data_IF_917003700779
#
_entry.id   IF_917003700779
#
_cell.length_a   1.000
_cell.length_b   1.000
_cell.length_c   1.000
_cell.angle_alpha   90.00
_cell.angle_beta   90.00
_cell.angle_gamma   90.00
#
_symmetry.space_group_name_H-M   'P 1'
#
loop_
_entity.id
_entity.type
_entity.pdbx_description
1 polymer ?
#
# COMPACT_ATOMS: atom_id res chain seq x y z
N UNK A 1 -10.57 13.59 -15.64
CA UNK A 1 -10.68 14.02 -14.04
C UNK A 1 -10.70 13.13 -12.83
N UNK A 2 -10.16 13.15 -11.94
CA UNK A 2 -10.84 11.94 -10.74
C UNK A 2 -11.80 12.61 -10.00
N UNK A 3 -12.49 12.01 -9.64
CA UNK A 3 -14.29 12.26 -9.67
C UNK A 3 -14.25 12.89 -8.03
N UNK A 4 -13.35 12.04 -7.33
CA UNK A 4 -12.81 12.65 -5.70
C UNK A 4 -11.57 12.04 -5.17
N UNK A 5 -10.58 12.87 -4.78
CA UNK A 5 -9.04 12.18 -3.74
C UNK A 5 -9.59 12.35 -2.27
N UNK A 6 -9.58 11.50 -1.89
CA UNK A 6 -10.17 12.04 -0.27
C UNK A 6 -8.81 11.62 0.62
N UNK A 7 -7.97 12.13 1.00
CA UNK A 7 -6.74 12.10 1.74
C UNK A 7 -6.83 12.56 3.87
N UNK A 8 -6.03 11.96 4.10
CA UNK A 8 -6.15 11.69 5.53
C UNK A 8 -4.61 11.76 5.93
N UNK A 9 -4.19 11.69 7.53
CA UNK A 9 -3.22 11.67 8.08
C UNK A 9 -2.08 12.63 7.62
N UNK A 10 -2.27 13.83 6.73
CA UNK A 10 -1.10 14.47 5.79
C UNK A 10 0.11 14.86 6.71
N UNK A 11 -0.59 15.03 8.51
CA UNK A 11 -0.08 15.80 9.34
C UNK A 11 1.61 14.62 9.65
N UNK A 12 0.99 13.15 9.04
CA UNK A 12 1.70 12.04 9.60
C UNK A 12 3.20 12.68 8.82
N UNK A 13 3.46 13.09 7.71
CA UNK A 13 4.64 13.35 6.74
C UNK A 13 5.17 14.11 7.19
N UNK A 14 6.49 13.90 7.38
CA UNK A 14 7.81 14.69 8.24
C UNK A 14 8.30 15.78 7.06
N UNK A 15 7.81 17.43 7.39
CA UNK A 15 8.34 17.82 6.46
C UNK A 15 10.28 18.00 5.97
N UNK A 16 10.45 17.31 6.82
CA UNK A 16 12.05 17.14 6.53
C UNK A 16 12.94 15.26 6.89
N UNK A 17 14.32 15.50 6.54
CA UNK A 17 14.52 14.30 7.13
C UNK A 17 14.32 12.86 6.14
N UNK A 18 15.08 12.04 6.39
CA UNK A 18 14.72 11.07 5.63
C UNK A 18 13.40 10.19 5.46
N UNK A 19 13.00 9.76 4.66
CA UNK A 19 11.40 9.76 4.60
C UNK A 19 11.46 8.18 3.87
N UNK A 20 10.76 7.10 4.04
CA UNK A 20 10.51 5.82 3.02
C UNK A 20 8.79 5.81 3.44
N UNK A 21 8.45 6.17 2.14
CA UNK A 21 6.98 5.73 2.02
C UNK A 21 7.00 4.44 0.99
N UNK A 22 5.70 3.41 2.27
CA UNK A 22 5.72 1.81 1.88
C UNK A 22 4.11 2.06 1.47
N UNK A 23 3.80 2.18 0.16
CA UNK A 23 2.58 2.20 -0.25
C UNK A 23 2.03 0.71 -0.88
N UNK A 24 0.47 0.30 -0.56
CA UNK A 24 -0.16 -0.91 -1.38
C UNK A 24 -0.23 -0.57 -2.79
N UNK A 25 -0.64 -1.45 -3.72
CA UNK A 25 -0.65 -0.90 -5.14
C UNK A 25 -1.99 -1.80 -5.52
N UNK A 26 -2.80 -1.04 -5.69
CA UNK A 26 -4.10 -1.65 -6.07
C UNK A 26 -3.90 -1.03 -7.96
N UNK A 27 -3.25 0.11 -8.36
CA UNK A 27 -3.30 0.08 -9.57
C UNK A 27 -1.59 0.47 -10.53
N UNK A 28 -1.29 0.26 -11.13
CA UNK A 28 0.07 0.37 -11.18
C UNK A 28 0.49 1.01 -12.06
N UNK A 29 -0.26 2.18 -12.40
CA UNK A 29 0.06 3.43 -13.29
C UNK A 29 -0.38 4.68 -12.00
N UNK A 30 -1.78 4.42 -11.74
CA UNK A 30 -1.89 5.70 -10.49
C UNK A 30 -1.57 6.05 -9.37
N UNK A 31 -1.24 4.76 -8.68
CA UNK A 31 -1.07 5.25 -7.44
C UNK A 31 0.07 6.31 -7.11
N UNK A 32 1.43 5.63 -8.08
CA UNK A 32 2.18 6.69 -7.75
C UNK A 32 1.95 8.27 -8.09
N UNK A 33 1.46 8.65 -8.98
CA UNK A 33 0.74 9.57 -9.40
C UNK A 33 -0.13 10.51 -8.04
N UNK A 34 -1.30 9.51 -7.79
CA UNK A 34 -2.10 9.95 -6.73
C UNK A 34 -1.27 10.25 -5.13
N UNK A 35 -0.60 9.69 -4.81
CA UNK A 35 0.28 9.92 -3.52
C UNK A 35 1.27 11.12 -4.20
N UNK A 36 1.97 11.32 -5.02
CA UNK A 36 3.25 12.09 -5.48
C UNK A 36 1.78 13.42 -5.36
N UNK A 37 1.38 13.75 -6.12
CA UNK A 37 0.71 14.83 -6.63
C UNK A 37 -0.35 15.37 -5.06
N UNK A 38 -0.25 14.63 -4.14
CA UNK A 38 -1.03 14.64 -2.09
C UNK A 38 0.12 14.40 -1.76
N UNK A 39 1.32 14.90 -1.56
CA UNK A 39 2.24 14.34 -0.72
C UNK A 39 3.22 15.69 -0.89
N UNK A 40 3.65 16.71 0.24
CA UNK A 40 4.69 17.76 0.01
C UNK A 40 6.04 17.64 0.06
N UNK A 41 6.52 16.66 -0.19
CA UNK A 41 7.69 16.17 -0.31
C UNK A 41 7.90 15.62 -1.53
N UNK A 42 9.04 15.90 -2.47
CA UNK A 42 9.83 15.04 -3.65
C UNK A 42 10.02 13.95 -3.11
N UNK A 43 9.46 12.88 -4.03
CA UNK A 43 9.69 11.70 -3.58
C UNK A 43 10.19 11.37 -5.28
N UNK A 44 11.30 9.96 -4.86
CA UNK A 44 11.60 9.32 -5.64
C UNK A 44 11.40 7.90 -5.46
N UNK A 45 10.84 7.21 -6.52
CA UNK A 45 10.08 6.13 -7.08
C UNK A 45 10.89 4.79 -7.57
N UNK A 46 11.03 3.67 -6.80
CA UNK A 46 11.95 2.45 -7.26
C UNK A 46 10.94 1.84 -7.62
N UNK A 47 11.05 1.54 -9.32
CA UNK A 47 10.26 1.02 -10.24
C UNK A 47 10.59 -0.32 -11.42
N UNK A 48 10.25 -0.67 -11.98
CA UNK A 48 10.90 -1.81 -12.34
C UNK A 48 11.22 -1.91 -13.59
N UNK A 49 13.19 -2.37 -13.45
CA UNK A 49 14.00 -1.77 -14.63
C UNK A 49 13.64 -2.26 -15.98
N UNK A 50 12.95 -2.85 -16.18
CA UNK A 50 12.14 -3.44 -17.82
C UNK A 50 11.48 -2.37 -18.15
N UNK A 51 10.90 -1.28 -17.21
CA UNK A 51 9.99 -0.11 -17.98
C UNK A 51 11.15 0.79 -18.55
N UNK A 52 13.01 0.87 -18.51
CA UNK A 52 13.65 1.57 -19.14
C UNK A 52 14.63 0.83 -19.77
N UNK A 53 14.03 -0.11 -20.87
CA UNK A 53 14.60 -0.73 -22.00
C UNK A 53 14.87 0.34 -23.30
N UNK A 54 14.06 1.57 -23.58
CA UNK A 54 14.21 2.38 -24.27
C UNK A 54 15.05 4.17 -23.86
N UNK A 55 15.86 4.15 -24.43
CA UNK A 55 16.71 4.99 -24.17
C UNK A 55 15.50 6.51 -23.99
N UNK A 56 14.60 6.71 -24.91
CA UNK A 56 13.91 8.37 -24.39
C UNK A 56 12.89 7.74 -23.83
N UNK A 57 12.15 6.73 -23.41
CA UNK A 57 11.81 6.11 -21.83
C UNK A 57 12.46 6.40 -20.71
N UNK A 58 14.01 6.17 -21.04
CA UNK A 58 14.83 5.98 -19.55
C UNK A 58 15.06 7.37 -19.49
N UNK A 59 14.85 8.29 -20.47
CA UNK A 59 15.53 9.55 -20.34
C UNK A 59 14.29 10.34 -19.34
N UNK A 60 12.83 10.08 -19.57
CA UNK A 60 11.55 10.83 -18.84
C UNK A 60 11.00 10.13 -17.52
N UNK A 61 11.43 8.71 -17.55
CA UNK A 61 11.45 8.20 -16.24
C UNK A 61 12.57 8.88 -15.49
N UNK A 62 13.69 8.96 -15.55
CA UNK A 62 14.88 9.50 -14.92
C UNK A 62 14.40 10.93 -14.22
N UNK A 63 13.56 11.68 -15.44
CA UNK A 63 13.27 13.42 -14.83
C UNK A 63 12.40 13.01 -14.10
N UNK A 64 11.42 12.12 -13.88
CA UNK A 64 10.61 12.16 -12.80
C UNK A 64 11.07 11.34 -11.80
N UNK A 65 12.16 11.51 -11.56
CA UNK A 65 12.81 10.71 -10.14
C UNK A 65 12.83 9.09 -10.11
N UNK A 66 12.45 8.05 -11.16
CA UNK A 66 12.37 6.74 -11.23
C UNK A 66 13.32 6.74 -10.96
N UNK A 67 13.70 5.13 -10.18
CA UNK A 67 14.87 4.24 -9.98
C UNK A 67 14.53 3.29 -10.34
N UNK A 68 15.50 2.36 -11.39
CA UNK A 68 14.74 1.08 -11.86
C UNK A 68 15.74 0.34 -11.14
N UNK A 69 14.68 -1.09 -10.89
CA UNK A 69 14.77 -1.65 -9.34
C UNK A 69 14.78 -3.04 -10.03
N UNK A 70 15.84 -3.93 -9.97
CA UNK A 70 15.93 -5.67 -10.84
C UNK A 70 15.11 -6.63 -9.54
N UNK A 71 13.91 -7.65 -10.54
CA UNK A 71 13.27 -8.51 -9.43
C UNK A 71 13.91 -9.52 -9.63
N UNK A 72 13.84 -10.71 -8.65
CA UNK A 72 14.29 -12.16 -8.55
C UNK A 72 13.50 -12.48 -9.84
N UNK A 73 12.61 -12.26 -10.28
CA UNK A 73 11.97 -13.00 -11.58
C UNK A 73 12.19 -12.25 -12.96
N UNK A 74 12.94 -11.28 -12.73
CA UNK A 74 13.81 -10.68 -14.04
C UNK A 74 14.94 -11.40 -14.50
N UNK A 75 15.54 -12.60 -13.69
CA UNK A 75 16.55 -13.48 -13.98
C UNK A 75 18.20 -12.72 -12.82
N UNK A 76 17.87 -13.79 -11.95
CA UNK A 76 19.15 -13.45 -10.56
C UNK A 76 20.71 -13.46 -10.86
N UNK A 77 20.97 -13.22 -12.46
CA UNK A 77 22.02 -12.53 -12.92
C UNK A 77 21.71 -10.80 -12.84
N UNK A 78 20.62 -10.47 -12.98
CA UNK A 78 20.38 -9.12 -12.85
C UNK A 78 20.23 -8.84 -11.38
N UNK A 79 20.16 -9.25 -10.22
CA UNK A 79 20.13 -9.05 -9.01
C UNK A 79 21.51 -8.06 -8.84
N UNK A 80 22.89 -8.13 -9.17
CA UNK A 80 23.94 -7.71 -9.05
C UNK A 80 23.76 -6.17 -9.40
N UNK A 81 23.42 -6.04 -10.50
CA UNK A 81 22.92 -4.55 -10.87
C UNK A 81 21.90 -3.57 -9.40
N UNK A 82 21.77 -4.28 -8.71
CA UNK A 82 21.22 -4.00 -7.95
C UNK A 82 21.78 -2.91 -6.30
N UNK A 83 23.37 -3.36 -6.29
CA UNK A 83 24.25 -2.82 -5.94
C UNK A 83 24.28 -1.23 -5.55
N UNK A 84 24.48 -1.31 -7.39
CA UNK A 84 24.50 0.29 -7.83
C UNK A 84 23.24 1.38 -7.41
N UNK A 85 21.97 0.30 -7.65
CA UNK A 85 20.22 1.14 -6.86
C UNK A 85 20.42 1.35 -5.23
N UNK A 86 21.28 0.26 -4.94
CA UNK A 86 20.92 0.46 -3.43
C UNK A 86 21.93 1.75 -2.94
N UNK A 87 22.86 1.65 -3.32
CA UNK A 87 23.85 2.94 -3.23
C UNK A 87 23.25 3.91 -3.22
N UNK A 88 22.57 4.14 -4.75
CA UNK A 88 21.85 5.33 -4.97
C UNK A 88 20.63 5.83 -4.05
N UNK A 89 20.13 5.17 -3.66
CA UNK A 89 18.71 4.77 -2.53
C UNK A 89 19.48 5.12 -1.21
N UNK A 90 21.04 4.59 -0.75
CA UNK A 90 21.14 4.79 0.35
C UNK A 90 22.26 7.09 0.60
N UNK A 91 22.13 7.38 -0.73
CA UNK A 91 22.48 8.91 -0.42
C UNK A 91 21.53 9.57 -0.85
N UNK A 92 20.53 8.78 -1.60
CA UNK A 92 19.05 9.99 -1.57
C UNK A 92 18.89 10.10 0.45
N UNK A 93 18.40 8.41 0.80
CA UNK A 93 18.27 8.57 2.65
C UNK A 93 18.93 9.93 3.30
N UNK A 94 20.22 9.72 3.12
CA UNK A 94 21.79 10.14 3.82
C UNK A 94 21.68 11.66 3.36
N UNK A 95 20.78 12.05 2.23
CA UNK A 95 21.08 13.81 1.65
C UNK A 95 19.14 13.56 2.66
N UNK A 96 18.65 13.14 3.24
CA UNK A 96 17.09 13.67 3.62
C UNK A 96 15.98 13.75 2.59
N UNK A 97 15.86 13.02 1.73
CA UNK A 97 15.13 12.72 0.64
C UNK A 97 14.31 11.88 0.65
N UNK A 98 13.10 11.69 0.28
CA UNK A 98 12.15 10.45 -0.11
C UNK A 98 12.13 9.94 -0.91
N UNK A 99 12.00 8.69 -0.39
CA UNK A 99 11.81 7.55 -1.51
C UNK A 99 10.72 7.09 -1.22
N UNK A 100 9.55 6.23 -2.34
CA UNK A 100 8.61 5.56 -2.11
C UNK A 100 8.81 3.79 -2.33
N UNK A 101 8.80 3.31 -2.15
CA UNK A 101 8.16 1.69 -2.53
C UNK A 101 6.73 0.94 -2.15
N UNK A 102 6.66 0.30 -3.33
CA UNK A 102 6.06 -0.29 -3.18
C UNK A 102 6.00 -1.89 -3.09
N UNK A 103 5.85 -2.48 -1.65
CA UNK A 103 6.75 -3.48 -1.30
C UNK A 103 6.35 -4.80 -1.53
N UNK A 104 5.03 -4.96 -1.81
CA UNK A 104 4.25 -6.13 -2.72
C UNK A 104 4.58 -6.43 -3.57
N UNK A 105 5.68 -5.47 -4.56
CA UNK A 105 6.22 -5.79 -5.95
C UNK A 105 5.73 -5.89 -7.35
N UNK A 106 4.73 -6.13 -7.47
CA UNK A 106 3.33 -6.26 -7.94
C UNK A 106 1.96 -5.39 -7.80
N UNK A 107 1.68 -4.95 -8.50
CA UNK A 107 -0.10 -4.03 -8.54
C UNK A 107 -0.78 -5.44 -8.74
N UNK A 108 -2.12 -5.12 -7.95
CA UNK A 108 -2.90 -6.25 -7.39
C UNK A 108 -4.37 -5.43 -7.24
N UNK A 109 -5.57 -5.79 -8.27
CA UNK A 109 -6.88 -4.97 -7.56
C UNK A 109 -7.63 -5.33 -6.62
N UNK A 110 -7.30 -6.72 -5.94
CA UNK A 110 -7.45 -7.49 -4.51
C UNK A 110 -7.81 -6.61 -3.27
N UNK A 111 -8.44 -6.29 -2.88
CA UNK A 111 -9.05 -5.59 -1.68
C UNK A 111 -8.06 -6.42 -0.58
N UNK A 112 -6.93 -6.58 -1.07
CA UNK A 112 -6.01 -7.13 0.43
C UNK A 112 -4.67 -6.64 0.19
N UNK A 113 -4.22 -6.51 1.39
CA UNK A 113 -2.73 -6.21 2.00
C UNK A 113 -1.96 -7.65 1.91
N UNK A 114 -1.32 -8.00 0.85
CA UNK A 114 -0.31 -8.98 0.52
C UNK A 114 1.02 -9.01 0.98
N UNK A 115 1.76 -10.19 1.08
CA UNK A 115 2.90 -10.28 1.89
C UNK A 115 3.92 -9.08 1.34
N UNK A 116 4.82 -8.30 2.16
CA UNK A 116 5.94 -7.44 1.32
C UNK A 116 7.07 -8.30 1.74
N UNK A 117 7.66 -7.66 0.47
CA UNK A 117 9.21 -8.26 0.04
C UNK A 117 9.95 -7.47 0.99
N UNK A 118 11.20 -8.38 1.16
CA UNK A 118 12.39 -7.76 2.21
C UNK A 118 13.13 -6.64 1.60
N UNK A 119 13.05 -6.74 -0.15
CA UNK A 119 13.73 -5.35 -0.81
C UNK A 119 14.03 -4.14 0.03
N UNK A 120 13.38 -3.48 0.45
CA UNK A 120 12.91 -2.27 1.70
C UNK A 120 14.20 -2.31 2.83
N UNK A 121 13.78 -3.27 3.44
CA UNK A 121 15.15 -3.54 4.79
C UNK A 121 16.38 -3.24 4.33
N UNK A 122 16.84 -3.77 3.35
CA UNK A 122 18.09 -3.87 2.62
C UNK A 122 18.33 -2.41 2.03
N UNK A 123 17.67 -1.53 1.73
CA UNK A 123 17.69 -0.07 1.48
C UNK A 123 17.95 0.82 2.94
N UNK A 124 16.67 0.36 3.91
CA UNK A 124 16.90 1.17 4.97
C UNK A 124 17.98 0.70 6.20
N UNK A 125 17.79 -0.16 6.56
CA UNK A 125 19.20 -0.89 7.27
C UNK A 125 20.60 -0.91 6.86
N UNK A 126 20.93 -0.88 5.65
CA UNK A 126 22.29 -0.70 4.87
C UNK A 126 22.59 1.08 4.66
N UNK A 127 21.59 1.81 4.85
CA UNK A 127 21.58 3.06 5.16
C UNK A 127 22.17 3.49 6.28
N UNK A 128 21.14 2.88 7.52
CA UNK A 128 21.59 3.35 8.86
C UNK A 128 22.96 2.62 9.14
N UNK A 129 23.29 1.40 8.73
CA UNK A 129 24.57 1.09 9.04
C UNK A 129 25.80 1.40 8.42
N UNK A 130 25.67 2.45 6.94
CA UNK A 130 26.43 3.77 6.64
C UNK A 130 26.51 4.77 7.93
N UNK A 131 25.28 5.01 7.91
CA UNK A 131 25.44 6.79 8.58
C UNK A 131 24.46 6.05 9.96
N UNK A 132 24.79 5.64 10.92
CA UNK A 132 24.49 5.30 12.25
C UNK A 132 23.48 6.50 13.15
N UNK A 133 23.50 7.47 13.08
CA UNK A 133 22.87 9.01 13.06
C UNK A 133 21.81 8.91 12.18
N UNK A 134 21.97 8.49 10.92
CA UNK A 134 20.70 8.66 10.50
C UNK A 134 19.33 8.21 11.07
N UNK A 135 18.40 8.97 11.01
CA UNK A 135 17.02 8.69 11.38
C UNK A 135 16.11 8.67 10.30
N UNK A 136 15.33 7.21 9.99
CA UNK A 136 14.69 6.86 8.78
C UNK A 136 13.48 6.56 9.04
N UNK A 137 12.47 7.71 8.51
CA UNK A 137 10.61 7.72 9.08
C UNK A 137 10.29 7.09 7.82
N UNK A 138 10.45 5.83 8.35
CA UNK A 138 8.63 4.84 7.21
C UNK A 138 7.08 5.64 7.21
N UNK A 139 6.99 5.57 6.35
CA UNK A 139 5.75 6.13 6.42
C UNK A 139 4.63 5.00 5.67
N UNK A 140 4.16 3.98 6.14
CA UNK A 140 2.90 3.41 5.59
C UNK A 140 1.87 4.32 5.25
N UNK A 141 1.28 4.01 3.64
CA UNK A 141 0.28 4.75 2.94
C UNK A 141 -0.34 3.89 2.16
N UNK A 142 -2.08 3.69 2.41
CA UNK A 142 -3.05 3.17 2.18
C UNK A 142 -3.63 3.69 1.03
N UNK A 143 -3.69 3.16 0.06
CA UNK A 143 -4.54 3.47 -1.20
C UNK A 143 -6.07 2.44 -1.51
N UNK A 144 -6.98 3.28 -1.14
CA UNK A 144 -8.26 2.24 -1.66
C UNK A 144 -9.38 3.26 -2.81
N UNK A 145 -9.55 2.22 -3.94
CA UNK A 145 -10.38 3.18 -4.79
C UNK A 145 -11.81 2.34 -4.70
N UNK A 146 -12.85 3.47 -4.81
CA UNK A 146 -13.82 2.53 -4.47
C UNK A 146 -13.98 1.77 -6.04
N UNK A 147 -13.35 1.80 -7.21
CA UNK A 147 -13.03 1.10 -8.51
C UNK A 147 -12.33 1.47 -8.74
N UNK A 148 -11.11 0.13 -8.90
CA UNK A 148 -9.45 0.37 -9.79
C UNK A 148 -9.74 0.61 -10.96
N UNK A 149 -10.56 0.07 -11.85
CA UNK A 149 -10.61 -0.11 -13.08
C UNK A 149 -11.69 1.09 -13.87
N UNK A 150 -12.19 1.59 -13.43
CA UNK A 150 -13.25 2.52 -13.71
C UNK A 150 -12.62 4.18 -13.40
N UNK A 151 -12.90 4.72 -14.61
CA UNK A 151 -12.82 6.02 -14.74
C UNK A 151 -13.90 7.14 -14.52
N UNK A 152 -14.28 8.05 -14.18
CA UNK A 152 -13.21 8.44 -13.35
C UNK A 152 -13.57 7.94 -11.70
N UNK A 153 -12.15 8.17 -11.11
CA UNK A 153 -11.73 7.31 -10.24
C UNK A 153 -12.48 8.57 -8.41
N UNK A 154 -12.73 7.35 -7.54
CA UNK A 154 -13.53 8.09 -6.16
C UNK A 154 -12.04 7.40 -5.10
N UNK A 155 -11.11 7.60 -5.03
CA UNK A 155 -10.14 7.53 -4.32
C UNK A 155 -10.05 7.56 -2.51
N UNK A 156 -9.86 6.80 -1.65
CA UNK A 156 -8.93 6.96 0.04
C UNK A 156 -7.30 7.16 -0.12
N UNK A 157 -7.17 8.26 -0.08
CA UNK A 157 -5.46 7.99 0.32
C UNK A 157 -5.24 8.17 2.07
N UNK A 158 -4.65 7.16 2.77
CA UNK A 158 -4.54 8.10 4.39
C UNK A 158 -2.77 7.24 4.56
N UNK A 159 -2.15 8.53 5.03
CA UNK A 159 -1.04 8.10 5.57
C UNK A 159 -1.06 7.91 6.95
N UNK A 160 -0.51 6.47 7.60
CA UNK A 160 -0.59 6.21 8.32
C UNK A 160 1.06 6.78 9.68
N UNK A 161 1.13 6.52 10.64
CA UNK A 161 1.95 6.97 11.76
C UNK A 161 3.22 6.73 11.04
N UNK A 162 3.77 7.90 11.76
CA UNK A 162 5.74 7.38 11.29
C UNK A 162 6.02 6.19 12.27
N UNK A 163 6.85 5.47 11.33
CA UNK A 163 8.05 3.88 12.28
C UNK A 163 9.12 4.34 12.21
N UNK A 164 9.55 4.43 13.02
CA UNK A 164 11.12 4.85 13.09
C UNK A 164 11.84 3.14 12.84
N UNK A 165 12.47 3.35 11.70
CA UNK A 165 13.52 2.24 11.44
C UNK A 165 14.13 1.82 12.56
N UNK A 166 15.02 2.85 12.86
CA UNK A 166 16.09 2.35 13.15
C UNK A 166 15.54 1.71 14.99
N UNK A 167 14.24 1.62 15.84
CA UNK A 167 13.63 0.86 16.18
C UNK A 167 14.04 -0.59 16.01
N UNK A 168 14.42 -1.34 14.83
CA UNK A 168 14.02 -1.92 14.69
C UNK A 168 15.75 -2.56 13.79
N UNK A 169 16.67 -1.68 14.01
CA UNK A 169 18.08 -2.25 13.15
C UNK A 169 18.95 -2.37 14.75
N UNK A 170 19.43 -3.53 14.13
CA UNK A 170 20.45 -4.28 15.19
C UNK A 170 21.84 -4.26 14.13
N UNK A 171 23.28 -4.50 14.53
CA UNK A 171 23.88 -4.61 13.95
C UNK A 171 24.66 -6.23 13.41
N UNK A 172 23.61 -7.02 14.15
CA UNK A 172 23.50 -8.29 13.92
C UNK A 172 22.09 -8.97 13.53
N UNK A 173 21.73 -8.27 12.50
CA UNK A 173 20.19 -8.92 11.98
C UNK A 173 19.78 -9.95 11.58
N UNK A 174 18.48 -10.43 12.25
CA UNK A 174 17.97 -11.83 12.19
C UNK A 174 17.02 -11.47 11.73
N UNK A 175 16.51 -13.11 10.56
CA UNK A 175 15.64 -13.07 10.19
C UNK A 175 14.28 -12.51 11.37
N UNK A 176 14.33 -13.23 12.56
CA UNK A 176 12.96 -12.51 12.96
C UNK A 176 12.51 -10.56 12.95
N UNK A 177 13.77 -10.06 13.23
CA UNK A 177 14.15 -8.27 12.98
C UNK A 177 13.52 -7.51 11.98
N UNK A 178 13.97 -8.81 10.54
CA UNK A 178 13.22 -8.10 9.52
C UNK A 178 11.80 -8.58 9.26
N UNK A 179 10.97 -9.54 10.14
CA UNK A 179 9.96 -10.09 10.41
C UNK A 179 9.18 -8.72 10.79
N UNK A 180 9.67 -8.47 12.22
CA UNK A 180 9.14 -7.75 12.69
C UNK A 180 8.73 -5.86 12.39
N UNK A 181 9.68 -5.69 11.41
CA UNK A 181 9.96 -4.22 11.03
C UNK A 181 8.50 -4.44 9.69
N UNK A 182 8.36 -5.26 9.08
CA UNK A 182 7.52 -5.62 8.03
C UNK A 182 6.21 -5.99 8.19
N UNK A 183 6.15 -6.76 9.48
CA UNK A 183 4.45 -6.97 10.25
C UNK A 183 4.20 -5.55 10.98
N UNK A 184 4.74 -5.14 11.59
CA UNK A 184 4.20 -3.45 11.75
C UNK A 184 4.10 -2.47 10.48
N UNK A 185 4.63 -2.50 9.35
CA UNK A 185 4.36 -1.55 8.54
C UNK A 185 2.86 -2.99 7.49
N UNK A 186 3.28 -4.02 7.74
CA UNK A 186 1.95 -4.77 6.84
C UNK A 186 0.43 -4.00 7.69
N UNK A 187 0.56 -4.29 9.19
CA UNK A 187 -0.67 -4.42 10.07
C UNK A 187 -0.95 -2.63 9.84
N UNK A 188 -0.21 -1.71 9.70
CA UNK A 188 -0.41 -0.56 9.86
C UNK A 188 -1.13 -0.39 8.39
N UNK A 189 -0.45 -1.22 6.93
CA UNK A 189 -1.13 -0.63 5.74
C UNK A 189 -2.89 -1.72 6.03
N UNK A 190 -3.17 -2.62 6.61
CA UNK A 190 -4.68 -3.46 6.37
C UNK A 190 -5.39 -2.16 7.42
N UNK A 191 -4.57 -1.72 7.97
CA UNK A 191 -5.77 -0.30 8.63
C UNK A 191 -5.99 0.69 8.04
N UNK A 192 -4.62 1.27 7.58
CA UNK A 192 -5.37 2.14 6.04
C UNK A 192 -5.73 2.17 4.61
N UNK A 193 -5.85 1.04 4.50
CA UNK A 193 -6.64 0.26 3.02
C UNK A 193 -8.02 -0.86 3.88
N UNK A 194 -8.63 -0.64 2.56
CA UNK A 194 -9.52 -1.91 3.06
C UNK A 194 -8.65 -3.07 2.38
N UNK A 195 -8.76 -4.00 3.67
CA UNK A 195 -8.20 -5.32 3.70
C UNK A 195 -9.28 -6.74 3.76
N UNK A 196 -9.33 -7.46 2.83
CA UNK A 196 -9.66 -9.08 2.82
C UNK A 196 -8.73 -9.89 3.08
N UNK A 197 -8.88 -10.54 4.03
CA UNK A 197 -7.77 -11.62 4.03
C UNK A 197 -8.07 -12.43 2.62
N UNK A 198 -6.95 -13.05 1.89
CA UNK A 198 -6.69 -14.02 0.96
C UNK A 198 -7.15 -15.08 1.10
N UNK A 199 -8.41 -16.08 1.75
CA UNK A 199 -8.69 -16.65 2.23
C UNK A 199 -9.79 -17.49 1.17
N UNK A 200 -10.76 -18.93 1.60
CA UNK A 200 -11.56 -19.22 0.59
C UNK A 200 -13.01 -18.49 0.95
N UNK A 201 -12.80 -17.28 1.85
CA UNK A 201 -13.86 -16.72 1.86
C UNK A 201 -13.78 -15.34 1.07
N UNK A 202 -12.60 -15.19 0.72
CA UNK A 202 -12.22 -13.41 0.13
C UNK A 202 -13.61 -13.31 -0.80
N UNK A 203 -13.27 -13.87 -1.77
CA UNK A 203 -14.67 -13.24 -3.19
C UNK A 203 -16.31 -13.39 -2.44
N UNK A 204 -16.46 -14.37 -0.86
CA UNK A 204 -17.91 -14.29 -0.74
C UNK A 204 -18.12 -13.00 -0.23
N UNK A 205 -16.93 -12.45 0.45
CA UNK A 205 -16.83 -10.94 1.41
C UNK A 205 -16.49 -9.71 0.08
N UNK A 206 -16.21 -9.96 -0.70
CA UNK A 206 -16.27 -9.01 -1.62
C UNK A 206 -17.75 -8.90 -2.40
N UNK A 207 -17.97 -10.11 -2.56
CA UNK A 207 -19.95 -9.92 -2.85
C UNK A 207 -20.68 -9.29 -2.47
N UNK A 208 -20.42 -9.37 -1.21
CA UNK A 208 -21.37 -9.22 0.13
C UNK A 208 -21.33 -7.97 0.98
N UNK A 209 -19.89 -6.93 0.31
CA UNK A 209 -20.05 -5.81 0.59
C UNK A 209 -20.53 -4.76 -0.61
N UNK A 210 -20.11 -5.77 -1.82
CA UNK A 210 -21.02 -4.89 -3.34
C UNK A 210 -22.47 -5.09 -3.32
N UNK A 211 -23.30 -5.97 -2.63
CA UNK A 211 -24.57 -5.81 -2.80
C UNK A 211 -24.77 -5.21 -1.59
N UNK A 212 -24.06 -4.85 -0.54
CA UNK A 212 -24.58 -3.81 -0.02
C UNK A 212 -24.05 -2.73 -0.08
N UNK A 213 -23.76 -2.53 -1.24
CA UNK A 213 -23.20 -0.82 -2.03
C UNK A 213 -22.23 -0.17 -0.86
N UNK A 214 -21.24 -0.53 -0.34
CA UNK A 214 -20.55 0.27 0.62
C UNK A 214 -19.52 0.98 -0.13
N UNK A 215 -19.48 2.12 0.71
CA UNK A 215 -18.66 2.79 0.20
C UNK A 215 -17.34 3.16 0.14
N UNK A 216 -16.04 2.14 -0.24
CA UNK A 216 -15.14 1.39 0.06
C UNK A 216 -14.10 2.67 0.31
N UNK A 217 -14.08 3.75 0.10
CA UNK A 217 -13.04 4.72 0.40
C UNK A 217 -13.31 5.12 1.98
N UNK A 218 -14.64 4.82 2.47
CA UNK A 218 -14.55 4.80 4.36
C UNK A 218 -14.19 3.96 4.88
N UNK A 219 -12.44 4.05 5.03
CA UNK A 219 -11.98 2.29 5.10
C UNK A 219 -12.49 1.93 6.53
N UNK A 220 -12.56 2.88 7.23
CA UNK A 220 -12.55 2.44 8.93
C UNK A 220 -13.84 1.60 8.69
N UNK A 221 -14.99 1.92 7.82
CA UNK A 221 -16.43 1.86 8.32
C UNK A 221 -16.44 0.16 7.48
N UNK A 222 -15.86 0.12 6.69
CA UNK A 222 -15.58 -1.11 5.82
C UNK A 222 -14.92 -2.00 6.74
N UNK A 223 -13.07 -1.71 7.03
CA UNK A 223 -12.61 -2.98 7.70
C UNK A 223 -13.66 -3.36 9.53
N UNK A 224 -14.30 -2.00 9.49
CA UNK A 224 -15.10 -2.85 11.16
C UNK A 224 -16.21 -3.68 10.51
N UNK A 225 -16.78 -3.63 9.38
CA UNK A 225 -17.85 -3.96 9.10
C UNK A 225 -17.33 -5.65 8.58
N UNK A 226 -15.98 -5.89 8.04
CA UNK A 226 -15.31 -7.13 7.46
C UNK A 226 -14.86 -8.07 8.89
N UNK A 227 -14.82 -6.97 10.19
CA UNK A 227 -14.16 -7.68 11.12
C UNK A 227 -15.61 -7.82 12.34
N UNK A 228 -16.32 -7.69 12.01
CA UNK A 228 -17.77 -7.83 12.69
C UNK A 228 -19.18 -8.16 12.46
N UNK A 229 -18.82 -8.91 11.60
CA UNK A 229 -19.37 -10.25 10.43
C UNK A 229 -20.86 -9.49 10.70
N UNK A 230 -20.93 -7.88 10.42
CA UNK A 230 -22.27 -7.24 10.07
C UNK A 230 -23.34 -7.91 8.93
N UNK A 231 -22.37 -7.84 7.77
CA UNK A 231 -22.37 -8.47 6.54
C UNK A 231 -23.43 -10.00 6.74
N UNK A 232 -23.28 -10.85 7.80
CA UNK A 232 -23.73 -11.69 8.06
C UNK A 232 -25.34 -11.60 8.63
N UNK A 233 -25.36 -10.84 9.23
CA UNK A 233 -26.41 -10.06 9.94
C UNK A 233 -27.67 -9.78 8.93
N UNK A 234 -26.93 -8.96 8.10
CA UNK A 234 -27.82 -8.32 6.88
C UNK A 234 -28.68 -9.34 6.19
N UNK A 235 -28.09 -10.45 5.85
CA UNK A 235 -28.28 -11.34 4.90
C UNK A 235 -29.52 -12.52 5.63
N UNK A 236 -29.16 -12.78 7.32
CA UNK A 236 -30.27 -12.98 7.99
C UNK A 236 -31.43 -12.54 8.12
N UNK A 237 -31.63 -10.89 7.82
CA UNK A 237 -33.12 -10.26 8.04
C UNK A 237 -33.46 -10.51 7.01
N UNK A 238 -32.84 -10.07 5.62
CA UNK A 238 -33.87 -10.17 4.57
C UNK A 238 -34.45 -11.43 4.07
N UNK A 239 -33.30 -12.51 4.41
CA UNK A 239 -34.37 -13.56 4.38
C UNK A 239 -35.47 -14.11 5.31
N UNK A 240 -35.36 -13.67 6.80
CA UNK A 240 -36.31 -13.65 7.68
C UNK A 240 -37.37 -12.78 7.15
N UNK A 241 -36.97 -11.90 6.52
CA UNK A 241 -38.28 -10.75 5.96
C UNK A 241 -39.07 -11.59 4.60
N UNK A 242 -38.38 -12.24 3.95
CA UNK A 242 -38.30 -12.93 2.81
C UNK A 242 -39.17 -13.78 3.02
N UNK A 243 -39.15 -14.67 4.06
CA UNK A 243 -39.68 -16.28 4.31
C UNK A 243 -41.29 -15.43 5.00
N UNK A 244 -41.05 -14.18 5.71
CA UNK A 244 -42.34 -13.80 6.39
C UNK A 244 -43.41 -13.09 5.13
N UNK A 245 -42.95 -12.90 4.37
CA UNK A 245 -43.80 -12.69 3.29
C UNK A 245 -44.95 -12.86 3.14
N UNK A 246 -45.05 -14.35 2.97
CA UNK A 246 -46.11 -15.24 2.94
C UNK A 246 -47.09 -15.20 3.59
N UNK A 247 -46.72 -14.86 4.70
CA UNK A 247 -47.63 -14.77 5.84
C UNK A 247 -48.29 -13.54 6.96
N UNK A 248 -47.50 -12.75 6.06
CA UNK A 248 -48.16 -10.73 6.36
C UNK A 248 -48.75 -10.61 5.42
N UNK A 249 -49.41 -11.33 3.95
CA UNK A 249 -50.66 -11.29 3.06
C UNK A 249 -51.83 -12.67 3.33
N UNK A 250 -51.35 -13.30 4.27
CA UNK A 250 -52.18 -14.30 4.76
C UNK A 250 -53.53 -13.34 5.60
N UNK A 251 -53.30 -12.13 6.73
CA UNK A 251 -53.82 -12.11 7.43
C UNK A 251 -54.13 -9.93 6.99
N UNK A 252 -54.14 -10.34 5.72
CA UNK A 252 -54.77 -9.37 5.24
C UNK A 252 -55.99 -9.05 4.35
N UNK A 253 -56.31 -10.42 4.12
CA UNK A 253 -58.06 -10.88 4.14
C UNK A 253 -59.09 -10.85 4.49
#
# INVERSE_FOLDING_TARGET
MTKKIIVNGKENIPKKGAVLFMVNHPNGLIDPLIVTTNNPRTNYFLTRAASFKKPLVRWFLNSLNLIPIYRMRDGVNQLNKNKGVFEKCFNLLNNHKALMIFPEGSHDKRRSVRRLSKGFTRIVFGAIERNPKLQIQIIPVGITYQNSSTYPFKVSLNYGTPILANDFYKPNLTHSDITRIKDAISDQLKVLSVHIPLSKNYEKTLEKLNSANVDFTKVNEVNSMIQTNIINNKERKVNLVRFLRPFVLLNSL
#
